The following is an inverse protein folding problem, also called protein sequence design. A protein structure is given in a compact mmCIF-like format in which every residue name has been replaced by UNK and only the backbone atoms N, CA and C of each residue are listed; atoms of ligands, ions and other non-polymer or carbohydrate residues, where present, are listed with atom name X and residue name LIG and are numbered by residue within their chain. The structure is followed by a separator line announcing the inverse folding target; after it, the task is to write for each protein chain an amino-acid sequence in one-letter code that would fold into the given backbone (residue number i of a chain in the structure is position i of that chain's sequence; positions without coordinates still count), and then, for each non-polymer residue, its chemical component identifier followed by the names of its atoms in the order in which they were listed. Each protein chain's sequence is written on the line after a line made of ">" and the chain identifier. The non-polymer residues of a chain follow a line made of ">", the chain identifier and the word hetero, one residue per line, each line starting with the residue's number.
data_IF_121444952473
#
_entry.id   IF_121444952473
#
_cell.length_a   1.000
_cell.length_b   1.000
_cell.length_c   1.000
_cell.angle_alpha   90.00
_cell.angle_beta   90.00
_cell.angle_gamma   90.00
#
_symmetry.space_group_name_H-M   'P 1'
#
loop_
_entity.id
_entity.type
_entity.pdbx_description
1 polymer ?
#
# COMPACT_ATOMS: atom_id res chain seq x y z
N UNK A 1 1.03 -0.31 -13.63
CA UNK A 1 0.70 1.19 -14.30
C UNK A 1 -0.63 1.22 -14.50
N UNK A 2 -1.21 0.66 -14.21
CA UNK A 2 -2.59 1.07 -14.66
C UNK A 2 -3.31 2.58 -13.40
N UNK A 3 -3.09 2.09 -12.54
CA UNK A 3 -3.67 2.29 -11.48
C UNK A 3 -2.34 3.65 -10.47
N UNK A 4 -1.45 3.64 -11.28
CA UNK A 4 0.13 4.07 -10.63
C UNK A 4 0.19 5.62 -10.90
N UNK A 5 0.93 6.22 -10.31
CA UNK A 5 1.63 7.72 -11.39
C UNK A 5 2.56 7.80 -11.54
N UNK A 6 3.00 6.27 -11.62
CA UNK A 6 3.97 5.66 -12.82
C UNK A 6 3.70 4.48 -13.15
N UNK A 7 4.98 3.92 -14.64
CA UNK A 7 4.69 2.82 -14.87
C UNK A 7 5.65 1.63 -13.71
N UNK A 8 5.07 0.44 -13.79
CA UNK A 8 5.43 -0.78 -12.88
C UNK A 8 6.41 -1.01 -13.34
N UNK A 9 7.80 -1.64 -12.84
CA UNK A 9 9.08 -2.68 -13.77
C UNK A 9 8.21 -4.15 -13.73
N UNK A 10 8.43 -4.23 -15.02
CA UNK A 10 8.14 -5.80 -15.75
C UNK A 10 6.29 -5.14 -15.98
N UNK A 11 6.08 -4.32 -16.42
CA UNK A 11 4.72 -3.72 -17.18
C UNK A 11 5.41 -2.13 -18.02
N UNK A 12 6.44 -2.14 -18.76
CA UNK A 12 6.90 -0.58 -18.96
C UNK A 12 5.59 -0.67 -20.07
N UNK A 13 5.47 -1.64 -20.92
CA UNK A 13 4.40 -0.77 -21.96
C UNK A 13 3.22 -0.95 -21.67
N UNK A 14 2.40 -1.25 -20.26
CA UNK A 14 1.23 -0.42 -20.19
C UNK A 14 0.74 0.70 -19.62
N UNK A 15 0.07 1.69 -20.23
CA UNK A 15 0.05 3.29 -19.60
C UNK A 15 -0.26 3.06 -18.69
N UNK A 16 -0.43 4.53 -17.90
CA UNK A 16 -1.04 5.19 -16.70
C UNK A 16 -2.19 5.21 -17.25
N UNK A 17 -3.00 5.26 -15.80
CA UNK A 17 -4.29 6.16 -16.42
C UNK A 17 -4.17 8.22 -16.76
N UNK A 18 -3.61 8.59 -16.19
CA UNK A 18 -3.31 9.58 -16.37
C UNK A 18 -2.29 10.01 -17.84
N UNK A 19 -1.34 9.32 -18.22
CA UNK A 19 -0.91 8.69 -19.82
C UNK A 19 -1.96 8.42 -20.74
N UNK A 20 -3.21 7.86 -20.72
CA UNK A 20 -4.47 7.02 -20.94
C UNK A 20 -5.60 8.43 -21.22
N UNK A 21 -5.29 9.57 -21.06
CA UNK A 21 -5.87 10.40 -20.27
C UNK A 21 -6.86 10.69 -19.89
N UNK A 22 -6.55 10.03 -18.96
CA UNK A 22 -7.75 10.19 -17.25
C UNK A 22 -6.90 11.17 -16.56
N UNK A 23 -7.65 11.52 -15.18
CA UNK A 23 -7.14 12.21 -14.07
C UNK A 23 -5.54 11.94 -13.75
N UNK A 24 -4.95 13.18 -14.15
CA UNK A 24 -3.46 13.46 -13.93
C UNK A 24 -2.91 12.82 -12.61
N UNK A 25 -3.45 13.09 -11.24
CA UNK A 25 -3.64 12.15 -9.92
C UNK A 25 -4.18 11.01 -9.84
N UNK A 26 -4.58 10.13 -10.85
CA UNK A 26 -4.86 9.25 -10.47
C UNK A 26 -3.67 8.20 -9.55
N UNK A 27 -4.13 7.78 -8.83
CA UNK A 27 -3.72 6.88 -8.47
C UNK A 27 -4.87 5.74 -7.39
N UNK A 28 -4.17 4.65 -7.03
CA UNK A 28 -5.02 3.51 -6.49
C UNK A 28 -3.98 2.18 -6.13
N UNK A 29 -3.43 2.62 -4.87
CA UNK A 29 -2.88 1.99 -3.94
C UNK A 29 -3.24 0.70 -3.29
N UNK A 30 -3.05 -0.51 -3.70
CA UNK A 30 -3.57 -1.57 -2.22
C UNK A 30 -2.08 -1.44 -1.68
N UNK A 31 -2.27 -1.90 0.28
CA UNK A 31 -1.18 -2.06 0.14
C UNK A 31 -1.70 -3.41 1.39
N UNK A 32 -1.00 -4.05 1.99
CA UNK A 32 -1.33 -5.01 3.13
C UNK A 32 -0.16 -4.92 4.13
N UNK A 33 -0.81 -4.59 5.59
CA UNK A 33 -0.36 -4.41 6.42
C UNK A 33 -0.28 -5.51 7.92
N UNK A 34 0.62 -5.83 8.69
CA UNK A 34 0.02 -6.55 9.93
C UNK A 34 0.20 -5.95 10.83
N UNK A 35 -0.89 -6.15 11.83
CA UNK A 35 -1.83 -4.99 13.07
C UNK A 35 -1.89 -6.49 14.04
N UNK A 36 -1.45 -5.63 15.66
CA UNK A 36 -1.32 -6.72 16.75
C UNK A 36 -2.78 -5.98 17.51
N UNK A 37 -3.28 -6.65 18.79
CA UNK A 37 -4.56 -6.50 19.43
C UNK A 37 -3.97 -4.95 20.30
N UNK A 38 -4.90 -4.09 20.37
CA UNK A 38 -4.76 -2.98 20.95
C UNK A 38 -4.37 -3.24 22.39
N UNK A 39 -3.80 -2.59 22.85
CA UNK A 39 -2.83 -2.48 23.87
C UNK A 39 -1.76 -3.16 24.00
N UNK A 40 -1.42 -3.93 22.82
CA UNK A 40 -0.02 -4.37 22.64
C UNK A 40 1.13 -3.62 22.73
N UNK A 41 2.26 -3.77 23.59
CA UNK A 41 3.41 -2.66 24.26
C UNK A 41 4.50 -2.02 22.86
N UNK A 42 4.75 -1.36 23.34
CA UNK A 42 4.44 -0.42 21.94
C UNK A 42 6.16 -1.03 21.46
N UNK A 43 7.33 -1.03 22.64
CA UNK A 43 8.20 -1.71 22.35
C UNK A 43 8.16 -3.53 21.42
N UNK A 44 6.97 -4.31 21.73
CA UNK A 44 7.01 -5.39 20.71
C UNK A 44 6.22 -4.98 19.60
N UNK A 45 5.84 -3.87 19.06
CA UNK A 45 5.31 -3.78 17.97
C UNK A 45 6.10 -3.15 17.07
N UNK A 46 7.59 -2.38 17.75
CA UNK A 46 8.99 -2.12 17.28
C UNK A 46 9.57 -2.93 16.89
N UNK A 47 10.08 -4.14 17.84
CA UNK A 47 10.53 -5.50 17.78
C UNK A 47 9.93 -6.42 16.09
N UNK A 48 8.49 -6.32 16.48
CA UNK A 48 7.72 -7.44 15.17
C UNK A 48 8.35 -6.21 13.96
N UNK A 49 7.74 -4.56 13.70
CA UNK A 49 8.39 -4.44 12.60
C UNK A 49 9.84 -4.49 12.39
N UNK A 50 10.90 -4.14 12.91
CA UNK A 50 12.20 -4.29 13.22
C UNK A 50 12.49 -5.74 12.00
N UNK A 51 11.68 -6.91 12.62
CA UNK A 51 11.51 -8.19 12.08
C UNK A 51 11.23 -8.31 10.78
N UNK A 52 10.12 -7.72 10.50
CA UNK A 52 9.15 -7.35 9.28
C UNK A 52 10.15 -6.63 7.63
N UNK A 53 10.99 -5.55 8.73
CA UNK A 53 11.37 -5.01 7.45
C UNK A 53 12.75 -5.64 7.51
N UNK A 54 13.65 -6.12 8.31
CA UNK A 54 14.56 -7.43 7.94
C UNK A 54 14.10 -8.46 6.64
N UNK A 55 13.06 -9.08 6.86
CA UNK A 55 12.65 -9.95 6.51
C UNK A 55 12.24 -9.59 4.64
N UNK A 56 11.70 -8.22 4.48
CA UNK A 56 11.54 -7.61 3.27
C UNK A 56 12.84 -7.56 2.44
N UNK A 57 14.06 -7.32 3.03
CA UNK A 57 15.35 -7.16 2.68
C UNK A 57 16.20 -8.42 1.70
N UNK A 58 15.44 -9.66 2.41
CA UNK A 58 16.09 -11.08 1.75
C UNK A 58 15.50 -11.34 0.72
N UNK A 59 16.74 -11.45 -0.31
CA UNK A 59 16.13 -11.94 -1.55
C UNK A 59 15.24 -12.56 -1.99
N UNK A 60 14.99 -13.89 -1.36
CA UNK A 60 14.14 -15.07 -1.56
C UNK A 60 12.09 -14.02 -1.50
N UNK A 61 12.08 -13.54 -0.23
CA UNK A 61 11.73 -12.79 -0.18
C UNK A 61 10.68 -11.92 -1.21
N UNK A 62 12.14 -10.67 -1.95
CA UNK A 62 11.73 -10.06 -2.60
C UNK A 62 11.29 -10.85 -3.59
N UNK A 63 11.87 -11.54 -4.06
CA UNK A 63 11.47 -12.52 -5.22
C UNK A 63 10.20 -13.38 -5.81
N UNK A 64 9.57 -13.93 -4.28
CA UNK A 64 8.42 -14.16 -4.30
C UNK A 64 7.05 -12.75 -3.97
N UNK A 65 7.44 -11.65 -3.95
CA UNK A 65 6.25 -10.40 -3.61
C UNK A 65 6.63 -10.02 -5.46
N UNK A 66 7.76 -10.15 -5.94
CA UNK A 66 7.63 -9.75 -7.17
C UNK A 66 6.86 -10.44 -7.84
N UNK A 67 6.94 -11.78 -7.78
CA UNK A 67 6.29 -12.96 -8.56
C UNK A 67 4.89 -12.71 -8.80
N UNK A 68 4.31 -11.94 -7.49
CA UNK A 68 3.04 -11.57 -7.27
C UNK A 68 2.50 -10.07 -7.72
N UNK A 69 3.14 -9.65 -8.29
CA UNK A 69 3.40 -8.35 -8.24
C UNK A 69 3.11 -6.91 -7.17
N UNK A 70 3.69 -7.84 -6.25
CA UNK A 70 4.20 -7.10 -4.76
C UNK A 70 5.43 -6.51 -5.26
N UNK A 71 5.69 -4.91 -4.32
CA UNK A 71 6.21 -4.33 -4.22
C UNK A 71 6.79 -4.25 -2.53
N UNK A 72 8.16 -4.46 -1.98
CA UNK A 72 8.20 -4.44 -0.68
C UNK A 72 8.31 -3.19 0.12
N UNK A 73 7.20 -3.16 1.03
CA UNK A 73 7.06 -1.63 1.48
C UNK A 73 7.20 -1.58 2.73
N UNK A 74 8.43 -0.97 3.61
CA UNK A 74 8.48 -0.95 5.53
C UNK A 74 8.40 0.74 5.50
N UNK A 75 7.37 0.26 6.41
CA UNK A 75 7.23 2.20 6.85
C UNK A 75 6.94 2.05 8.78
N UNK A 76 7.61 2.83 9.63
CA UNK A 76 7.03 3.04 10.85
C UNK A 76 5.92 2.47 11.13
N UNK A 77 5.34 2.29 12.67
CA UNK A 77 4.04 2.04 12.81
C UNK A 77 3.41 3.16 12.91
N UNK A 78 4.30 4.48 12.98
CA UNK A 78 3.53 5.79 12.98
C UNK A 78 3.10 6.40 11.73
N UNK A 79 3.97 6.28 10.71
CA UNK A 79 3.95 6.14 9.07
C UNK A 79 2.34 5.32 8.51
N UNK A 80 2.35 4.20 8.77
CA UNK A 80 1.46 3.16 8.85
C UNK A 80 -0.13 3.74 9.08
N UNK A 81 0.34 4.21 10.74
CA UNK A 81 -0.96 5.17 11.22
C UNK A 81 -1.25 6.26 10.03
N UNK A 82 -0.64 7.16 9.93
CA UNK A 82 -0.52 8.03 9.13
C UNK A 82 -1.49 7.46 7.78
N UNK A 83 -1.12 6.41 6.88
CA UNK A 83 -1.43 6.11 5.65
C UNK A 83 -3.05 5.50 5.99
N UNK A 84 -2.87 5.13 6.71
CA UNK A 84 -4.22 4.28 7.25
C UNK A 84 -5.16 5.62 7.29
N UNK A 85 -5.15 6.74 7.89
CA UNK A 85 -6.19 8.15 8.05
C UNK A 85 -6.39 8.91 7.08
N UNK A 86 -4.88 8.46 6.41
CA UNK A 86 -5.12 8.97 4.89
C UNK A 86 -5.76 8.47 3.88
N UNK A 87 -5.81 6.85 3.39
CA UNK A 87 -6.44 6.42 2.62
C UNK A 87 -8.17 6.20 3.55
N UNK A 88 -8.63 6.13 4.84
CA UNK A 88 -9.51 5.93 5.48
C UNK A 88 -10.71 7.31 5.02
N UNK A 89 -9.43 8.46 5.28
CA UNK A 89 -10.03 10.11 4.41
C UNK A 89 -10.59 10.04 3.04
N UNK A 90 -9.61 9.47 2.34
CA UNK A 90 -10.04 9.82 0.68
C UNK A 90 -10.64 8.49 0.44
N UNK A 91 -11.20 7.35 0.83
CA UNK A 91 -12.05 6.15 0.54
C UNK A 91 -13.65 6.53 0.95
N UNK A 92 -13.35 7.38 2.34
CA UNK A 92 -15.00 7.57 2.83
C UNK A 92 -15.41 8.86 2.37
N UNK A 93 -14.72 9.99 1.48
CA UNK A 93 -15.12 10.92 0.76
C UNK A 93 -15.88 10.20 -0.35
N UNK A 94 -14.85 9.45 -1.27
CA UNK A 94 -15.48 8.74 -2.49
C UNK A 94 -16.60 8.22 -2.35
N UNK A 95 -16.56 7.19 -1.06
CA UNK A 95 -18.44 6.16 -0.73
C UNK A 95 -19.22 7.07 -0.50
N UNK A 96 -19.10 8.29 0.29
CA UNK A 96 -20.54 9.28 0.35
C UNK A 96 -20.60 10.09 -0.89
N UNK A 97 -19.49 10.27 -1.61
CA UNK A 97 -20.39 11.17 -3.47
C UNK A 97 -20.87 10.18 -3.97
N UNK A 98 -20.28 8.55 -3.94
CA UNK A 98 -21.12 7.77 -5.16
C UNK A 98 -21.62 7.17 -4.67
N UNK A 99 -22.34 7.27 -3.59
CA UNK A 99 -23.67 6.84 -2.72
C UNK A 99 -23.33 5.12 -2.55
N UNK A 100 -22.10 5.05 -2.50
CA UNK A 100 -21.70 3.38 -2.51
C UNK A 100 -22.32 2.74 -1.17
N UNK A 101 -23.25 1.45 -0.82
CA UNK A 101 -23.08 0.77 0.31
C UNK A 101 -22.60 -0.28 0.10
N UNK A 102 -22.89 -1.55 0.59
CA UNK A 102 -22.43 -2.77 1.31
C UNK A 102 -23.98 -3.73 1.27
N UNK A 103 -24.79 -3.24 1.51
CA UNK A 103 -25.93 -3.48 1.17
C UNK A 103 -26.39 -3.76 -0.10
#
# INVERSE_FOLDING_TARGET
>A
AVAAPKRIAGYESVPTVAEAGGPADFEVKAWVALFAPAGTPAPIVAKIQQDVARALTEPDVKEKLAGVGFEPYTVTPAEMKKLMEGDGRRYGEIVKRAKISIE
#
